data_IF_434172968751
#
_entry.id   IF_434172968751
#
_cell.length_a   1.000
_cell.length_b   1.000
_cell.length_c   1.000
_cell.angle_alpha   90.00
_cell.angle_beta   90.00
_cell.angle_gamma   90.00
#
_symmetry.space_group_name_H-M   'P 1'
#
loop_
_entity.id
_entity.type
_entity.pdbx_description
1 polymer ?
#
# COMPACT_ATOMS: atom_id res chain seq x y z
N UNK A 1 34.74 -17.16 75.43
CA UNK A 1 35.53 -16.40 74.72
C UNK A 1 34.87 -17.46 73.51
N UNK A 2 34.53 -17.98 72.38
CA UNK A 2 33.89 -18.31 71.13
C UNK A 2 33.24 -17.60 70.55
N UNK A 3 34.38 -17.31 69.37
CA UNK A 3 34.30 -16.05 68.30
C UNK A 3 33.27 -17.57 67.37
N UNK A 4 31.87 -16.51 67.34
CA UNK A 4 31.15 -17.16 65.77
C UNK A 4 31.76 -16.50 64.57
N UNK A 5 32.67 -17.96 63.89
CA UNK A 5 33.02 -17.39 62.45
C UNK A 5 31.78 -17.06 61.32
N UNK A 6 31.38 -15.58 61.27
CA UNK A 6 30.15 -15.52 60.30
C UNK A 6 30.94 -15.86 58.50
N UNK A 7 30.83 -16.81 58.15
CA UNK A 7 30.77 -17.40 56.93
C UNK A 7 30.42 -15.86 55.92
N UNK A 8 30.93 -15.07 55.51
CA UNK A 8 30.49 -14.36 54.05
C UNK A 8 31.12 -14.94 53.26
N UNK A 9 30.01 -15.23 52.82
CA UNK A 9 30.16 -16.09 51.53
C UNK A 9 28.98 -15.73 50.33
N UNK A 10 28.74 -14.70 50.71
CA UNK A 10 27.74 -13.94 49.52
C UNK A 10 27.88 -12.54 48.92
N UNK A 11 29.61 -12.76 48.53
CA UNK A 11 29.48 -11.80 47.21
C UNK A 11 29.22 -12.25 46.01
N UNK A 12 27.78 -11.91 45.68
CA UNK A 12 27.70 -12.23 43.88
C UNK A 12 28.87 -12.00 43.14
N UNK A 13 28.95 -13.16 42.38
CA UNK A 13 30.45 -13.15 41.02
C UNK A 13 30.30 -11.26 40.55
N UNK A 14 31.58 -10.94 41.02
CA UNK A 14 31.69 -9.47 40.53
C UNK A 14 32.14 -10.02 38.90
N UNK A 15 30.91 -9.64 38.44
CA UNK A 15 30.90 -9.38 36.59
C UNK A 15 32.57 -8.62 36.27
N UNK A 16 32.85 -9.37 35.79
CA UNK A 16 34.26 -9.09 35.52
C UNK A 16 34.65 -7.87 34.81
N UNK A 17 34.26 -6.74 35.18
CA UNK A 17 35.19 -5.59 34.52
C UNK A 17 35.57 -5.15 33.28
N UNK A 18 37.00 -6.11 33.39
CA UNK A 18 37.86 -6.74 31.97
C UNK A 18 37.06 -7.83 30.99
N UNK A 19 36.45 -8.33 31.56
CA UNK A 19 35.27 -9.33 30.25
C UNK A 19 34.72 -8.58 30.03
N UNK A 20 33.87 -7.47 30.48
CA UNK A 20 32.49 -6.53 30.17
C UNK A 20 33.55 -5.51 29.09
N UNK A 21 34.50 -5.21 29.32
CA UNK A 21 35.49 -4.48 28.53
C UNK A 21 35.96 -5.01 27.02
N UNK A 22 36.07 -6.27 27.05
CA UNK A 22 36.61 -6.93 26.27
C UNK A 22 35.24 -7.20 25.17
N UNK A 23 34.38 -7.70 25.39
CA UNK A 23 33.18 -8.19 24.88
C UNK A 23 32.12 -6.93 24.48
N UNK A 24 32.53 -5.59 24.93
CA UNK A 24 32.16 -4.46 24.58
C UNK A 24 31.45 -4.00 22.83
N UNK A 25 33.07 -4.84 22.40
CA UNK A 25 32.76 -4.19 20.74
C UNK A 25 31.89 -5.16 20.20
N UNK A 26 32.00 -6.48 20.73
CA UNK A 26 31.21 -7.43 20.31
C UNK A 26 29.58 -7.83 20.28
N UNK A 27 29.51 -7.21 21.44
CA UNK A 27 28.18 -6.85 22.27
C UNK A 27 27.25 -5.74 21.72
N UNK A 28 28.14 -4.57 21.27
CA UNK A 28 27.31 -3.30 20.65
C UNK A 28 27.53 -3.81 19.30
N UNK A 29 27.90 -4.73 18.56
CA UNK A 29 27.43 -4.75 17.16
C UNK A 29 26.74 -6.00 17.37
N UNK A 30 26.54 -6.94 18.03
CA UNK A 30 25.32 -7.22 18.00
C UNK A 30 23.97 -6.24 18.74
N UNK A 31 24.02 -5.30 19.47
CA UNK A 31 23.52 -4.80 19.82
C UNK A 31 22.39 -4.45 18.59
N UNK A 32 23.62 -3.10 17.96
CA UNK A 32 22.89 -2.53 16.69
C UNK A 32 22.59 -3.57 15.26
N UNK A 33 22.94 -4.46 15.34
CA UNK A 33 22.55 -5.50 14.62
C UNK A 33 20.80 -6.05 14.76
N UNK A 34 20.61 -6.13 15.83
CA UNK A 34 19.43 -6.37 16.14
C UNK A 34 18.44 -5.45 16.35
N UNK A 35 18.79 -4.10 16.75
CA UNK A 35 18.60 -2.86 16.70
C UNK A 35 17.79 -1.91 15.47
N UNK A 36 18.95 -2.45 14.04
CA UNK A 36 18.66 -2.20 12.82
C UNK A 36 17.68 -3.12 12.23
N UNK A 37 17.83 -4.28 12.59
CA UNK A 37 16.69 -5.73 12.26
C UNK A 37 15.48 -5.42 12.37
N UNK A 38 14.83 -5.08 13.94
CA UNK A 38 13.80 -4.98 14.57
C UNK A 38 13.01 -3.22 13.78
N UNK A 39 13.89 -2.55 13.84
CA UNK A 39 13.88 -1.21 13.17
C UNK A 39 13.32 -1.00 11.92
N UNK A 40 14.32 -2.07 11.02
CA UNK A 40 13.71 -2.37 9.31
C UNK A 40 12.79 -2.98 9.31
N UNK A 41 12.14 -4.01 9.93
CA UNK A 41 11.23 -5.19 10.14
C UNK A 41 9.96 -4.49 10.41
N UNK A 42 9.90 -3.56 11.82
CA UNK A 42 8.68 -2.41 11.88
C UNK A 42 8.05 -1.21 10.97
N UNK A 43 9.30 -0.86 10.26
CA UNK A 43 9.60 0.46 9.52
C UNK A 43 8.89 0.20 8.12
N UNK A 44 9.41 -1.21 7.37
CA UNK A 44 8.85 -2.08 6.55
C UNK A 44 7.30 -2.61 6.38
N UNK A 45 7.16 -2.94 7.60
CA UNK A 45 5.77 -3.69 7.68
C UNK A 45 4.78 -1.84 7.69
N UNK A 46 5.15 -1.22 8.56
CA UNK A 46 4.33 0.24 8.27
C UNK A 46 4.08 0.99 6.99
N UNK A 47 5.34 0.94 5.86
CA UNK A 47 5.39 1.63 4.83
C UNK A 47 4.79 0.90 3.99
N UNK A 48 4.70 -0.69 3.87
CA UNK A 48 3.94 -1.52 2.96
C UNK A 48 2.76 -1.34 2.98
N UNK A 49 2.05 -1.27 4.60
CA UNK A 49 1.01 -1.12 4.85
C UNK A 49 0.38 0.23 4.74
N UNK A 50 0.97 0.90 5.24
CA UNK A 50 0.16 2.61 3.98
C UNK A 50 0.62 2.52 2.65
N UNK A 51 1.30 2.33 1.96
CA UNK A 51 1.19 2.26 0.81
C UNK A 51 0.41 1.75 0.18
N UNK A 52 0.38 0.21 0.45
CA UNK A 52 -0.51 -0.73 -0.25
C UNK A 52 -1.80 -0.36 0.21
N UNK A 53 -2.30 0.41 0.75
CA UNK A 53 -3.91 0.55 1.66
C UNK A 53 -3.80 1.91 0.82
N UNK A 54 -3.30 2.96 0.75
CA UNK A 54 -3.24 3.88 0.03
C UNK A 54 -3.72 3.87 -2.07
N UNK A 55 -2.68 3.00 -2.20
CA UNK A 55 -3.37 2.62 -3.55
C UNK A 55 -4.02 1.76 -3.89
N UNK A 56 -4.13 0.74 -2.72
CA UNK A 56 -5.51 0.03 -3.01
C UNK A 56 -6.86 0.66 -3.34
N UNK A 57 -6.82 1.98 -1.82
CA UNK A 57 -8.28 2.87 -2.00
C UNK A 57 -8.33 3.40 -2.88
N UNK A 58 -7.03 3.93 -3.53
CA UNK A 58 -7.23 4.57 -4.85
C UNK A 58 -7.64 3.87 -6.11
N UNK A 59 -7.25 2.61 -6.05
CA UNK A 59 -7.51 1.98 -7.21
C UNK A 59 -9.11 1.76 -7.05
N UNK A 60 -9.39 1.36 -6.14
CA UNK A 60 -10.86 0.71 -5.59
C UNK A 60 -12.02 1.98 -5.66
N UNK A 61 -11.93 3.46 -5.42
CA UNK A 61 -12.42 4.45 -6.33
C UNK A 61 -12.62 4.68 -7.54
N UNK A 62 -11.26 4.52 -7.87
CA UNK A 62 -11.52 4.58 -9.58
C UNK A 62 -12.24 3.50 -10.38
N UNK A 63 -12.50 2.43 -10.36
CA UNK A 63 -12.78 1.34 -10.61
C UNK A 63 -14.42 1.69 -10.15
N UNK A 64 -14.76 1.90 -8.87
CA UNK A 64 -16.23 1.95 -7.91
C UNK A 64 -16.60 3.12 -9.50
N UNK A 65 -15.98 4.46 -9.08
CA UNK A 65 -16.40 6.09 -10.10
C UNK A 65 -16.87 4.93 -11.43
N UNK A 66 -16.34 4.49 -11.74
CA UNK A 66 -15.78 4.10 -13.25
C UNK A 66 -17.30 3.24 -13.88
N UNK A 67 -17.74 2.53 -12.69
CA UNK A 67 -18.41 1.63 -12.97
C UNK A 67 -19.58 2.06 -12.72
N UNK A 68 -20.10 3.16 -11.84
CA UNK A 68 -21.23 4.05 -11.51
C UNK A 68 -21.37 5.04 -12.99
N UNK A 69 -20.29 5.35 -13.19
CA UNK A 69 -20.36 6.19 -14.52
C UNK A 69 -21.15 5.23 -15.51
N UNK A 70 -20.32 4.31 -16.14
CA UNK A 70 -20.92 3.55 -16.97
C UNK A 70 -22.55 2.99 -17.22
N UNK A 71 -22.80 2.53 -15.80
CA UNK A 71 -24.37 2.12 -15.16
C UNK A 71 -25.37 3.44 -15.36
N UNK A 72 -24.72 4.77 -15.44
CA UNK A 72 -25.58 5.97 -15.70
C UNK A 72 -25.81 5.78 -16.84
N UNK A 73 -24.65 6.27 -17.34
CA UNK A 73 -25.09 6.74 -19.25
C UNK A 73 -25.60 5.87 -20.05
N UNK A 74 -25.47 3.97 -19.89
CA UNK A 74 -26.13 3.47 -20.35
C UNK A 74 -27.36 3.37 -20.01
N UNK A 75 -28.05 3.49 -18.91
CA UNK A 75 -29.58 4.10 -18.56
C UNK A 75 -30.13 4.99 -19.02
N UNK A 76 -29.27 6.63 -19.07
CA UNK A 76 -29.53 7.64 -19.87
C UNK A 76 -29.84 7.29 -21.62
N UNK A 77 -28.67 6.46 -22.11
CA UNK A 77 -29.01 6.55 -23.40
C UNK A 77 -30.09 5.56 -24.29
N UNK A 78 -30.66 4.24 -22.74
CA UNK A 78 -31.56 3.44 -23.40
C UNK A 78 -32.74 4.36 -23.49
N UNK A 79 -33.26 5.66 -23.01
CA UNK A 79 -33.77 6.21 -23.05
C UNK A 79 -34.30 7.39 -23.90
N UNK A 80 -32.71 7.95 -24.81
CA UNK A 80 -32.87 8.49 -25.53
C UNK A 80 -32.63 7.85 -26.84
N UNK A 81 -33.57 7.37 -27.99
CA UNK A 81 -33.22 6.36 -29.09
C UNK A 81 -32.14 7.63 -30.10
N UNK A 82 -31.85 8.83 -30.06
CA UNK A 82 -31.26 9.35 -31.16
C UNK A 82 -29.32 9.31 -30.46
N UNK A 83 -29.09 8.41 -29.76
CA UNK A 83 -27.75 8.36 -29.12
C UNK A 83 -26.61 7.20 -29.95
N UNK A 84 -25.65 8.16 -30.44
CA UNK A 84 -24.54 7.58 -31.36
C UNK A 84 -24.27 6.43 -30.80
N UNK A 85 -24.43 5.38 -31.79
CA UNK A 85 -24.38 3.75 -31.28
C UNK A 85 -23.02 3.47 -31.26
N UNK A 86 -21.77 4.23 -32.18
CA UNK A 86 -20.65 4.30 -31.53
C UNK A 86 -20.06 4.67 -29.66
N UNK A 87 -20.97 5.62 -29.03
CA UNK A 87 -20.55 5.46 -27.69
C UNK A 87 -21.02 4.86 -26.54
N UNK A 88 -22.44 4.00 -27.26
CA UNK A 88 -23.04 3.00 -26.41
C UNK A 88 -22.31 1.67 -26.36
N UNK A 89 -21.47 1.86 -27.83
CA UNK A 89 -20.27 0.30 -27.85
C UNK A 89 -19.31 0.89 -27.12
N UNK A 90 -18.74 1.87 -27.00
CA UNK A 90 -17.41 2.38 -26.29
C UNK A 90 -17.65 1.93 -24.85
N UNK A 91 -18.81 2.50 -24.41
CA UNK A 91 -19.15 2.21 -22.38
C UNK A 91 -19.45 0.27 -22.53
N UNK A 92 -20.14 -0.21 -23.03
CA UNK A 92 -20.43 -2.00 -23.16
C UNK A 92 -18.58 -2.35 -23.10
N UNK A 93 -18.06 -2.06 -24.43
CA UNK A 93 -16.71 -2.35 -24.18
C UNK A 93 -15.87 -1.80 -22.47
N UNK A 94 -15.80 -0.57 -22.21
CA UNK A 94 -15.44 -0.49 -21.26
C UNK A 94 -16.26 -0.90 -19.71
N UNK A 95 -17.59 -1.09 -19.65
CA UNK A 95 -18.22 -2.20 -18.78
C UNK A 95 -17.46 -3.49 -18.81
N UNK A 96 -17.46 -4.18 -19.38
CA UNK A 96 -16.72 -5.23 -19.68
C UNK A 96 -15.33 -5.38 -19.25
N UNK A 97 -14.90 -4.33 -19.48
CA UNK A 97 -13.42 -4.54 -19.22
C UNK A 97 -13.59 -3.96 -17.45
N UNK A 98 -14.16 -3.26 -17.03
CA UNK A 98 -14.40 -2.87 -15.70
C UNK A 98 -15.19 -4.32 -15.18
N UNK A 99 -15.66 -5.05 -15.31
CA UNK A 99 -16.58 -6.31 -14.94
C UNK A 99 -15.11 -7.37 -14.84
N UNK A 100 -14.11 -7.68 -15.50
CA UNK A 100 -12.96 -8.39 -15.44
C UNK A 100 -12.17 -8.41 -14.48
N UNK A 101 -12.07 -6.76 -14.01
CA UNK A 101 -10.83 -6.30 -13.16
C UNK A 101 -10.80 -6.99 -11.69
N UNK A 102 -10.02 -7.44 -11.32
CA UNK A 102 -9.47 -8.48 -10.28
C UNK A 102 -9.69 -7.21 -9.09
N UNK A 103 -11.16 -7.36 -8.06
CA UNK A 103 -11.20 -6.50 -6.80
C UNK A 103 -10.00 -6.89 -5.59
N UNK A 104 -10.09 -8.08 -5.47
CA UNK A 104 -9.91 -8.72 -4.66
C UNK A 104 -8.51 -9.11 -4.07
N UNK A 105 -8.20 -9.87 -5.90
CA UNK A 105 -6.77 -10.29 -5.85
C UNK A 105 -5.55 -9.68 -6.56
N UNK A 106 -4.58 -9.33 -6.26
CA UNK A 106 -4.31 -8.29 -6.97
C UNK A 106 -3.33 -9.43 -8.07
N UNK A 107 -3.70 -9.29 -9.05
CA UNK A 107 -2.56 -10.56 -10.04
C UNK A 107 -1.31 -9.48 -10.89
N UNK A 108 0.05 -10.01 -11.48
CA UNK A 108 -0.04 -9.54 -12.79
C UNK A 108 0.15 -8.90 -13.51
N UNK A 109 -1.79 -8.62 -14.43
CA UNK A 109 -2.40 -7.59 -15.32
C UNK A 109 -3.08 -6.29 -14.25
N UNK A 110 -3.39 -6.38 -13.33
CA UNK A 110 -3.99 -5.49 -12.42
C UNK A 110 -3.45 -4.09 -13.05
N UNK A 111 -2.16 -3.77 -13.03
CA UNK A 111 -1.88 -2.48 -13.80
C UNK A 111 -1.98 -2.57 -15.17
N UNK A 112 -1.57 -3.44 -15.98
CA UNK A 112 -1.59 -3.65 -17.43
C UNK A 112 -3.77 -3.40 -18.09
N UNK A 113 -4.34 -3.96 -16.77
CA UNK A 113 -5.51 -3.59 -16.87
C UNK A 113 -6.15 -2.42 -16.57
N UNK A 114 -5.58 -1.65 -15.40
CA UNK A 114 -5.92 -0.53 -15.01
C UNK A 114 -5.52 0.12 -16.37
N UNK A 115 -4.71 0.81 -17.13
CA UNK A 115 -4.04 1.28 -18.07
C UNK A 115 -5.28 1.29 -19.34
N UNK A 116 -5.59 -0.09 -19.30
CA UNK A 116 -6.51 -0.49 -20.58
C UNK A 116 -7.92 0.71 -20.21
N UNK A 117 -8.48 0.32 -18.87
CA UNK A 117 -9.56 0.87 -18.46
C UNK A 117 -9.27 2.21 -18.60
N UNK A 118 -8.00 2.73 -18.30
CA UNK A 118 -8.22 4.72 -18.43
C UNK A 118 -8.15 4.95 -19.57
N UNK A 119 -7.35 4.63 -20.89
CA UNK A 119 -7.05 4.66 -22.41
C UNK A 119 -8.99 4.83 -22.43
N UNK A 120 -9.72 3.38 -21.89
CA UNK A 120 -10.67 3.94 -22.95
C UNK A 120 -11.91 4.40 -22.18
N UNK A 121 -11.98 4.78 -21.15
CA UNK A 121 -12.46 6.07 -20.21
C UNK A 121 -12.14 7.27 -20.86
N UNK A 122 -11.14 7.48 -21.34
CA UNK A 122 -10.57 8.78 -22.09
C UNK A 122 -11.04 8.78 -23.47
N UNK A 123 -11.58 7.72 -24.25
CA UNK A 123 -12.07 7.76 -25.47
C UNK A 123 -13.28 7.94 -25.19
N UNK A 124 -14.53 7.41 -24.31
CA UNK A 124 -15.65 7.61 -24.16
C UNK A 124 -15.55 9.04 -23.27
N UNK A 125 -15.34 9.77 -22.57
CA UNK A 125 -15.31 10.92 -22.54
C UNK A 125 -14.91 12.05 -23.70
N UNK A 126 -13.96 11.78 -24.89
CA UNK A 126 -13.83 12.54 -26.07
C UNK A 126 -15.46 12.02 -26.41
N UNK A 127 -15.98 11.22 -26.70
CA UNK A 127 -17.26 10.50 -27.82
C UNK A 127 -18.48 11.32 -27.12
N UNK A 128 -18.23 11.44 -25.64
CA UNK A 128 -19.29 12.36 -24.70
C UNK A 128 -19.14 13.73 -24.37
N UNK A 129 -18.18 14.30 -25.23
CA UNK A 129 -17.84 15.96 -25.01
C UNK A 129 -17.92 16.33 -23.90
N UNK A 130 -17.47 15.41 -23.02
CA UNK A 130 -17.53 15.94 -21.65
C UNK A 130 -16.22 16.44 -20.99
N UNK A 131 -15.79 17.40 -20.27
CA UNK A 131 -14.37 17.62 -19.58
C UNK A 131 -14.60 17.04 -18.33
N UNK A 132 -14.08 16.35 -18.16
CA UNK A 132 -14.09 15.18 -16.29
C UNK A 132 -12.86 14.74 -16.62
N UNK A 133 -11.97 15.23 -15.88
CA UNK A 133 -10.40 14.74 -15.52
C UNK A 133 -10.63 13.64 -13.72
N UNK A 134 -10.22 12.95 -14.25
CA UNK A 134 -9.97 11.14 -12.79
C UNK A 134 -8.77 12.09 -12.70
N UNK A 135 -8.23 13.21 -11.46
CA UNK A 135 -7.21 13.39 -10.77
C UNK A 135 -7.04 12.08 -9.40
N UNK A 136 -5.53 11.79 -9.69
CA UNK A 136 -4.83 10.30 -8.54
C UNK A 136 -4.81 11.62 -7.60
N UNK A 137 -5.63 11.28 -6.39
CA UNK A 137 -5.78 11.86 -5.12
C UNK A 137 -4.79 11.19 -4.16
N UNK A 138 -3.73 10.77 -5.13
CA UNK A 138 -2.22 10.61 -4.25
C UNK A 138 -2.08 11.51 -4.04
N UNK A 139 -2.30 11.79 -2.22
CA UNK A 139 -1.43 13.10 -1.59
C UNK A 139 -0.18 13.07 -1.86
N UNK A 140 0.54 13.57 -2.13
CA UNK A 140 1.87 14.23 -1.52
C UNK A 140 2.23 13.20 -0.61
N UNK A 141 3.00 12.64 -1.61
CA UNK A 141 4.19 12.10 -0.44
C UNK A 141 5.28 13.04 0.25
N UNK A 142 4.59 13.65 1.50
CA UNK A 142 5.88 14.08 2.21
C UNK A 142 7.07 13.18 2.36
N UNK A 143 7.88 13.62 1.46
CA UNK A 143 8.97 12.88 1.74
C UNK A 143 9.03 12.44 3.14
N UNK A 144 9.22 10.96 3.11
CA UNK A 144 9.87 10.15 4.12
C UNK A 144 11.14 10.33 4.26
N UNK A 145 11.73 11.42 4.85
CA UNK A 145 12.96 11.57 4.92
C UNK A 145 14.00 10.42 5.32
N UNK A 146 14.50 9.91 4.90
CA UNK A 146 15.73 8.80 5.12
C UNK A 146 16.85 9.40 5.48
#
# INVERSE_FOLDING_TARGET
MSVENIHINDVPNDVDIFESVVMQEESSVKAGYLAGLNHGTEKGQEDGYQLGYSLGCSVGNEIGFLKGFVSTWLALLDQSPDTKEKTSKALTSLQTLLGKYPLGTVNSTCVTDLKMIQARFKKVVSLLDINISWSQTASKQESLSF
#
